data_IF_203646760037
#
_entry.id   IF_203646760037
#
_cell.length_a   1.000
_cell.length_b   1.000
_cell.length_c   1.000
_cell.angle_alpha   90.00
_cell.angle_beta   90.00
_cell.angle_gamma   90.00
#
_symmetry.space_group_name_H-M   'P 1'
#
loop_
_entity.id
_entity.type
_entity.pdbx_description
1 polymer ?
#
# COMPACT_ATOMS: atom_id res chain seq x y z
N UNK A 1 -17.77 -19.55 12.58
CA UNK A 1 -18.34 -18.76 12.24
C UNK A 1 -17.43 -17.24 12.22
N UNK A 2 -17.36 -16.79 11.19
CA UNK A 2 -16.95 -15.74 11.07
C UNK A 2 -17.66 -14.48 10.76
N UNK A 3 -17.43 -13.03 11.83
CA UNK A 3 -17.99 -11.89 11.74
C UNK A 3 -17.36 -10.96 11.20
N UNK A 4 -18.10 -9.96 10.39
CA UNK A 4 -17.37 -8.70 9.57
C UNK A 4 -18.00 -7.96 10.20
N UNK A 5 -16.83 -7.12 11.13
CA UNK A 5 -17.04 -6.15 12.05
C UNK A 5 -16.73 -4.75 11.07
N UNK A 6 -17.79 -3.74 11.07
CA UNK A 6 -17.07 -2.40 10.63
C UNK A 6 -17.23 -1.19 11.85
N UNK A 7 -16.32 -0.30 11.54
CA UNK A 7 -15.87 0.52 12.15
C UNK A 7 -15.66 1.45 11.84
N UNK A 8 -16.39 2.61 12.00
CA UNK A 8 -16.30 4.05 12.00
C UNK A 8 -15.54 4.57 13.05
N UNK A 9 -14.41 5.50 13.11
CA UNK A 9 -13.85 6.57 14.11
C UNK A 9 -13.41 6.27 14.90
N UNK A 10 -12.87 4.35 14.72
CA UNK A 10 -12.32 3.79 16.32
C UNK A 10 -13.90 2.99 16.80
N UNK A 11 -15.42 3.59 16.72
CA UNK A 11 -16.10 2.69 17.47
C UNK A 11 -16.62 1.46 16.30
N UNK A 12 -17.34 0.00 16.97
CA UNK A 12 -17.98 -0.57 15.68
C UNK A 12 -19.42 -0.20 15.66
N UNK A 13 -19.64 -0.38 14.42
CA UNK A 13 -20.53 0.24 14.00
C UNK A 13 -21.87 -0.53 13.16
N UNK A 14 -21.09 -1.89 12.99
CA UNK A 14 -21.64 -3.04 12.26
C UNK A 14 -21.16 -4.29 12.82
N UNK A 15 -22.02 -5.06 12.88
CA UNK A 15 -21.57 -6.39 12.89
C UNK A 15 -22.23 -7.64 12.05
N UNK A 16 -21.77 -8.17 10.92
CA UNK A 16 -22.48 -9.16 10.01
C UNK A 16 -21.79 -10.47 10.17
N UNK A 17 -22.93 -11.79 9.98
CA UNK A 17 -22.00 -12.94 10.12
C UNK A 17 -22.23 -13.11 8.41
N UNK A 18 -20.76 -13.47 8.35
CA UNK A 18 -20.71 -14.00 6.40
C UNK A 18 -20.85 -15.57 6.82
N UNK A 19 -21.84 -16.09 6.28
CA UNK A 19 -21.35 -17.93 6.40
C UNK A 19 -20.69 -18.22 5.75
N UNK A 20 -19.45 -19.04 6.12
CA UNK A 20 -18.77 -19.18 5.58
C UNK A 20 -19.12 -21.10 4.79
N UNK A 21 -19.14 -21.21 3.82
CA UNK A 21 -19.02 -22.73 3.39
C UNK A 21 -17.80 -22.96 3.68
N UNK A 22 -17.14 -24.22 4.26
CA UNK A 22 -15.88 -24.27 4.78
C UNK A 22 -14.97 -24.30 3.56
N UNK A 23 -13.98 -22.93 3.20
CA UNK A 23 -13.00 -22.94 2.65
C UNK A 23 -11.82 -22.80 3.27
N UNK A 24 -10.24 -22.98 3.29
CA UNK A 24 -8.85 -22.40 4.14
C UNK A 24 -8.81 -21.28 4.33
N UNK A 25 -9.59 -20.33 3.47
CA UNK A 25 -8.65 -19.14 3.18
C UNK A 25 -9.15 -18.17 4.74
N UNK A 26 -7.94 -18.11 4.46
CA UNK A 26 -8.01 -17.20 6.19
C UNK A 26 -7.95 -15.69 5.50
N UNK A 27 -9.72 -14.84 5.82
CA UNK A 27 -9.31 -13.61 5.82
C UNK A 27 -8.67 -12.69 6.99
N UNK A 28 -8.25 -12.30 6.64
CA UNK A 28 -7.02 -11.23 7.90
C UNK A 28 -7.83 -9.79 7.39
N UNK A 29 -8.59 -9.91 8.71
CA UNK A 29 -9.34 -8.06 8.88
C UNK A 29 -7.69 -7.59 9.33
N UNK A 30 -7.36 -6.71 8.55
CA UNK A 30 -6.30 -5.34 8.62
C UNK A 30 -7.43 -4.11 9.04
N UNK A 31 -7.07 -4.21 10.28
CA UNK A 31 -7.99 -2.06 10.42
C UNK A 31 -6.50 -1.57 10.04
N UNK A 32 -7.56 -0.22 8.99
CA UNK A 32 -6.74 0.73 9.16
C UNK A 32 -6.99 1.94 9.57
N UNK A 33 -5.82 2.30 10.43
CA UNK A 33 -6.70 3.93 10.96
C UNK A 33 -6.47 5.13 9.67
N UNK A 34 -7.18 5.57 9.26
CA UNK A 34 -6.89 7.03 8.17
C UNK A 34 -6.86 7.75 9.26
N UNK A 35 -5.36 7.96 9.00
CA UNK A 35 -4.80 9.42 9.21
C UNK A 35 -4.71 10.20 7.80
N UNK A 36 -5.78 11.20 7.68
CA UNK A 36 -5.45 11.46 6.56
C UNK A 36 -4.57 12.61 6.63
N UNK A 37 -3.49 13.09 5.81
CA UNK A 37 -2.87 14.32 5.87
C UNK A 37 -3.28 14.64 4.36
N UNK A 38 -4.21 15.58 4.27
CA UNK A 38 -4.35 15.94 2.93
C UNK A 38 -4.51 15.96 1.68
N UNK A 39 -4.00 14.87 1.03
CA UNK A 39 -4.88 14.56 -0.18
C UNK A 39 -5.96 13.81 -0.23
N UNK A 40 -6.84 14.05 -1.30
CA UNK A 40 -8.02 13.58 -1.50
C UNK A 40 -7.65 12.19 -1.92
N UNK A 41 -8.30 11.31 -0.72
CA UNK A 41 -8.10 10.08 -0.84
C UNK A 41 -9.30 9.32 -0.24
N UNK A 42 -10.27 10.00 -0.80
CA UNK A 42 -11.73 9.06 0.20
C UNK A 42 -12.02 7.55 -0.10
N UNK A 43 -10.96 6.60 -0.86
CA UNK A 43 -11.37 5.65 -1.19
C UNK A 43 -10.56 4.78 -0.14
N UNK A 44 -10.82 4.29 0.84
CA UNK A 44 -9.94 3.70 1.74
C UNK A 44 -10.14 1.83 1.47
N UNK A 45 -8.92 0.86 1.46
CA UNK A 45 -8.64 -0.32 1.36
C UNK A 45 -9.89 -0.43 2.36
N UNK A 46 -10.89 -1.36 2.60
CA UNK A 46 -11.53 -2.14 3.67
C UNK A 46 -11.72 -3.60 4.23
N UNK A 47 -11.25 -4.32 2.86
CA UNK A 47 -11.09 -5.57 2.55
C UNK A 47 -9.69 -6.08 1.81
N UNK A 48 -9.30 -6.92 2.39
CA UNK A 48 -7.96 -7.59 1.72
C UNK A 48 -8.07 -9.28 1.54
N UNK A 49 -8.67 -10.02 0.62
CA UNK A 49 -8.67 -11.30 0.18
C UNK A 49 -7.82 -11.58 -0.77
N UNK A 50 -7.10 -13.00 0.02
CA UNK A 50 -6.16 -13.74 -0.68
C UNK A 50 -6.52 -15.25 -1.26
N UNK A 51 -5.83 -15.48 -2.16
CA UNK A 51 -6.27 -16.61 -2.80
C UNK A 51 -5.01 -17.70 -2.52
N UNK A 52 -4.93 -19.04 -2.91
CA UNK A 52 -4.22 -20.15 -2.33
C UNK A 52 -2.76 -19.66 -3.20
N UNK A 53 -2.27 -18.67 -4.19
CA UNK A 53 -1.11 -18.86 -4.65
C UNK A 53 -0.71 -17.39 -4.37
N UNK A 54 -1.03 -17.16 -3.29
CA UNK A 54 -0.66 -15.56 -2.47
C UNK A 54 -0.74 -14.47 -3.13
N UNK A 55 -1.60 -14.35 -4.51
CA UNK A 55 -2.17 -12.96 -4.56
C UNK A 55 -3.78 -12.61 -4.28
N UNK A 56 -4.10 -12.05 -4.90
CA UNK A 56 -5.93 -11.76 -4.39
C UNK A 56 -6.29 -10.24 -4.85
N UNK A 57 -7.20 -9.74 -3.92
CA UNK A 57 -7.91 -8.41 -4.23
C UNK A 57 -8.17 -7.51 -3.40
N UNK A 58 -7.88 -6.28 -2.85
CA UNK A 58 -8.23 -5.37 -2.43
C UNK A 58 -9.31 -5.00 -2.36
N UNK A 59 -10.22 -4.83 -1.67
CA UNK A 59 -11.84 -3.85 -1.60
C UNK A 59 -11.60 -2.65 -1.03
N UNK A 60 -12.23 -1.99 -1.74
CA UNK A 60 -12.43 -0.18 -1.62
C UNK A 60 -13.52 0.00 -0.63
N UNK A 61 -13.66 1.25 -0.03
CA UNK A 61 -14.71 1.61 0.73
C UNK A 61 -16.05 2.24 -0.60
N UNK A 62 -15.66 2.13 -1.59
CA UNK A 62 -16.53 2.51 -2.80
C UNK A 62 -17.22 1.45 -3.31
N UNK A 63 -16.93 0.30 -3.14
CA UNK A 63 -16.98 -1.47 -3.45
C UNK A 63 -15.81 -1.36 -4.57
N UNK A 64 -15.01 -0.68 -5.33
CA UNK A 64 -14.25 -1.10 -6.25
C UNK A 64 -13.02 -2.16 -5.99
N UNK A 65 -12.68 -2.53 -6.58
CA UNK A 65 -11.86 -3.59 -6.87
C UNK A 65 -10.28 -3.96 -7.46
N UNK A 66 -9.12 -4.41 -6.40
CA UNK A 66 -7.85 -3.67 -7.54
C UNK A 66 -7.00 -5.31 -7.54
N UNK A 67 -6.58 -6.31 -8.22
CA UNK A 67 -6.00 -7.58 -8.11
C UNK A 67 -4.40 -7.50 -7.73
N UNK A 68 -4.30 -8.11 -7.16
CA UNK A 68 -2.13 -8.27 -6.64
C UNK A 68 -1.90 -9.42 -6.88
N UNK A 69 -0.74 -9.86 -7.04
CA UNK A 69 -0.45 -10.92 -7.59
C UNK A 69 0.58 -11.22 -6.45
N UNK A 70 1.07 -10.38 -5.74
CA UNK A 70 2.10 -11.01 -4.13
C UNK A 70 1.63 -9.63 -3.61
N UNK A 71 2.08 -9.62 -2.11
CA UNK A 71 2.54 -8.97 -1.15
C UNK A 71 3.71 -9.38 -0.33
N UNK A 72 4.59 -8.25 -0.03
CA UNK A 72 5.58 -7.96 0.56
C UNK A 72 5.30 -7.17 1.75
N UNK A 73 5.20 -7.77 3.20
CA UNK A 73 5.10 -7.24 4.32
C UNK A 73 7.01 -6.87 4.97
N UNK A 74 6.62 -5.27 5.79
CA UNK A 74 7.82 -5.20 6.85
C UNK A 74 9.31 -4.42 5.80
N UNK A 75 8.58 -3.99 4.08
CA UNK A 75 9.51 -2.99 3.30
C UNK A 75 9.90 -2.20 3.77
N UNK A 76 11.11 -1.90 4.19
CA UNK A 76 11.86 -0.51 4.72
C UNK A 76 11.12 0.65 3.53
N UNK A 77 10.89 1.64 3.88
CA UNK A 77 10.48 2.55 2.84
C UNK A 77 11.18 3.95 4.01
N UNK A 78 11.93 5.14 3.01
CA UNK A 78 12.17 6.37 3.18
C UNK A 78 11.84 6.82 2.14
N UNK A 79 11.74 8.67 2.19
CA UNK A 79 11.16 9.05 1.51
C UNK A 79 12.34 10.31 1.01
N UNK A 80 11.65 10.89 -0.06
CA UNK A 80 12.55 11.76 -1.28
C UNK A 80 11.84 12.77 -1.39
N UNK A 81 12.39 14.31 -1.83
CA UNK A 81 11.41 15.33 -2.52
C UNK A 81 12.66 16.20 -3.44
N UNK A 82 13.36 15.28 -4.21
CA UNK A 82 14.11 15.73 -5.60
C UNK A 82 13.25 16.09 -6.65
N UNK A 83 13.17 17.11 -7.06
CA UNK A 83 12.66 17.32 -8.66
C UNK A 83 13.66 16.95 -9.48
N UNK A 84 13.12 16.15 -10.59
CA UNK A 84 13.49 16.21 -11.64
C UNK A 84 13.15 14.59 -12.52
N UNK A 85 14.16 14.13 -13.02
CA UNK A 85 13.61 12.91 -14.06
C UNK A 85 14.22 11.88 -13.29
N UNK A 86 13.47 10.41 -13.25
CA UNK A 86 13.69 9.14 -12.69
C UNK A 86 14.22 8.63 -13.23
N UNK A 87 14.99 7.19 -13.19
CA UNK A 87 15.87 6.33 -13.75
C UNK A 87 14.88 5.50 -15.06
N UNK A 88 13.94 5.94 -14.93
CA UNK A 88 12.93 5.00 -15.91
C UNK A 88 12.36 6.39 -16.80
N UNK A 89 13.29 7.64 -16.87
CA UNK A 89 12.69 8.67 -17.79
C UNK A 89 11.62 9.07 -17.31
N UNK A 90 10.55 9.07 -16.61
CA UNK A 90 9.12 9.18 -15.96
C UNK A 90 10.00 11.25 -15.10
N UNK A 91 8.97 12.05 -15.03
CA UNK A 91 9.72 12.99 -13.91
C UNK A 91 8.91 12.22 -12.75
N UNK A 92 9.98 12.87 -11.59
CA UNK A 92 9.69 12.95 -9.88
C UNK A 92 8.01 13.26 -9.89
N UNK A 93 7.05 12.36 -9.10
CA UNK A 93 6.18 13.01 -8.98
C UNK A 93 5.27 11.54 -7.91
N UNK A 94 4.53 12.27 -7.20
CA UNK A 94 3.84 11.30 -6.08
C UNK A 94 3.03 10.20 -7.01
N UNK A 95 3.47 8.59 -6.21
CA UNK A 95 3.22 7.70 -7.12
C UNK A 95 4.39 7.55 -7.96
N UNK A 96 5.54 8.37 -8.39
CA UNK A 96 6.08 7.42 -9.63
C UNK A 96 8.10 7.74 -7.94
N UNK A 97 8.25 6.10 -7.32
CA UNK A 97 8.94 5.94 -6.37
C UNK A 97 10.15 4.98 -6.81
N UNK A 98 11.39 4.67 -6.41
CA UNK A 98 12.50 4.33 -6.44
C UNK A 98 12.04 2.72 -5.69
N UNK A 99 12.71 1.85 -6.21
CA UNK A 99 13.01 0.42 -5.40
C UNK A 99 14.30 -0.03 -6.40
N UNK A 100 14.43 -1.67 -5.72
CA UNK A 100 15.18 -2.07 -6.71
C UNK A 100 14.94 -3.00 -8.05
N UNK A 101 15.43 -2.55 -9.28
CA UNK A 101 14.57 -2.80 -10.46
C UNK A 101 15.25 -4.86 -10.53
N UNK A 102 15.78 -5.01 -9.43
CA UNK A 102 16.62 -6.51 -9.77
C UNK A 102 15.14 -7.26 -8.99
N UNK A 103 14.59 -6.62 -8.22
CA UNK A 103 13.05 -7.39 -7.83
C UNK A 103 12.18 -6.74 -7.94
N UNK A 104 11.83 -5.65 -8.65
CA UNK A 104 10.71 -4.78 -9.22
C UNK A 104 10.98 -4.04 -10.25
N UNK A 105 10.75 -4.75 -11.14
CA UNK A 105 11.40 -3.79 -12.77
C UNK A 105 10.78 -2.89 -12.72
N UNK A 106 10.92 -2.16 -13.53
CA UNK A 106 10.21 -0.50 -13.58
C UNK A 106 8.79 -0.48 -14.22
N UNK A 107 8.23 -0.19 -14.33
CA UNK A 107 6.57 -0.17 -14.35
C UNK A 107 5.90 -1.02 -13.60
N UNK A 108 6.56 -1.91 -12.61
CA UNK A 108 5.61 -2.82 -11.68
C UNK A 108 5.19 -1.54 -10.96
N UNK A 109 3.59 -2.09 -10.53
CA UNK A 109 2.27 -1.00 -10.03
C UNK A 109 2.41 -1.47 -8.45
N UNK A 110 2.04 -0.93 -7.43
CA UNK A 110 2.07 -1.15 -6.58
C UNK A 110 0.89 -0.37 -5.60
N UNK A 111 0.24 -1.14 -4.73
CA UNK A 111 -0.64 -0.08 -3.41
C UNK A 111 0.30 -0.33 -1.91
N UNK A 112 0.67 0.79 -1.39
CA UNK A 112 1.14 1.04 -0.37
C UNK A 112 0.85 1.82 0.75
N UNK A 113 0.76 0.84 2.10
CA UNK A 113 0.64 1.41 3.44
C UNK A 113 1.21 1.20 4.35
N UNK A 114 1.52 1.80 5.44
CA UNK A 114 2.97 2.24 6.45
C UNK A 114 2.00 0.67 7.50
N UNK A 115 3.25 0.55 7.75
CA UNK A 115 2.90 -1.32 9.09
C UNK A 115 2.11 -0.23 10.10
N UNK A 116 2.59 1.54 10.52
CA UNK A 116 2.04 1.50 11.93
C UNK A 116 0.89 2.39 11.92
N UNK A 117 0.31 2.22 10.69
CA UNK A 117 -1.04 3.04 10.50
C UNK A 117 -0.28 4.52 10.29
N UNK A 118 0.94 5.02 9.63
CA UNK A 118 0.66 6.39 9.54
C UNK A 118 0.07 7.61 8.76
N UNK A 119 0.01 6.29 7.30
CA UNK A 119 -0.55 6.31 6.02
C UNK A 119 -0.38 5.51 5.29
N UNK A 120 -1.63 5.80 4.42
CA UNK A 120 -1.37 4.68 3.05
C UNK A 120 -1.19 6.12 2.16
N UNK A 121 -0.35 5.32 1.63
CA UNK A 121 0.89 5.95 0.10
C UNK A 121 0.14 5.79 -1.27
N UNK A 122 -0.96 4.48 -1.17
CA UNK A 122 -1.88 4.40 -2.21
C UNK A 122 -0.82 4.57 -3.38
N UNK A 123 -1.83 4.25 -4.27
CA UNK A 123 -1.15 3.91 -6.01
C UNK A 123 0.00 3.81 -6.33
N UNK A 124 1.04 3.22 -6.43
CA UNK A 124 2.36 3.43 -6.95
C UNK A 124 3.25 2.73 -8.14
N UNK A 125 4.27 3.06 -8.66
CA UNK A 125 5.11 2.49 -10.08
C UNK A 125 6.35 2.53 -9.50
N UNK A 126 6.85 1.43 -9.82
CA UNK A 126 8.30 1.29 -9.99
C UNK A 126 9.05 2.30 -11.30
N UNK A 127 9.60 3.38 -10.99
CA UNK A 127 10.03 4.41 -11.70
C UNK A 127 11.80 4.76 -11.82
N UNK A 128 11.80 5.02 -10.59
CA UNK A 128 13.17 5.04 -10.28
C UNK A 128 14.10 4.19 -9.21
N UNK A 129 15.50 4.25 -9.53
CA UNK A 129 16.48 3.58 -8.33
C UNK A 129 17.38 4.11 -7.97
N UNK A 130 17.92 3.79 -6.61
CA UNK A 130 19.16 4.27 -5.81
C UNK A 130 20.42 3.38 -5.40
N UNK A 131 21.04 3.99 -5.12
CA UNK A 131 22.25 3.18 -4.84
C UNK A 131 22.11 1.95 -3.81
N UNK A 132 21.29 2.81 -2.59
CA UNK A 132 21.06 2.27 -1.18
C UNK A 132 19.74 1.83 -1.20
N UNK A 133 18.75 1.52 -2.00
CA UNK A 133 17.63 1.05 -2.54
C UNK A 133 18.18 -0.41 -3.22
N UNK A 134 17.83 -1.10 -2.47
CA UNK A 134 18.74 -2.92 -2.09
C UNK A 134 17.53 -3.38 -2.08
N UNK A 135 17.11 -5.10 -2.47
CA UNK A 135 15.66 -5.83 -1.92
C UNK A 135 14.44 -5.08 -1.87
N UNK A 136 14.01 -5.51 -0.67
CA UNK A 136 12.70 -4.89 -0.32
C UNK A 136 13.11 -3.62 -0.13
N UNK A 137 13.62 -2.69 -0.28
CA UNK A 137 13.52 -1.41 0.34
C UNK A 137 12.77 -0.63 -1.20
N UNK A 138 12.15 0.94 -0.26
CA UNK A 138 11.15 1.40 -1.12
C UNK A 138 12.03 3.02 -0.93
N UNK A 139 11.60 3.86 -1.75
CA UNK A 139 12.29 5.32 -1.61
C UNK A 139 10.89 6.01 -2.19
N UNK A 140 10.05 6.57 -1.03
CA UNK A 140 8.71 7.00 -1.44
C UNK A 140 9.00 8.60 -2.06
N UNK A 141 8.43 9.10 -3.16
CA UNK A 141 8.24 10.33 -3.39
C UNK A 141 7.52 11.62 -2.78
N UNK A 142 7.92 12.15 -2.35
CA UNK A 142 6.86 13.83 -1.96
C UNK A 142 7.44 14.70 -2.66
N UNK A 143 6.20 15.63 -2.45
CA UNK A 143 6.46 16.55 -3.16
C UNK A 143 7.04 17.84 -2.52
N UNK A 144 6.88 18.04 -1.13
CA UNK A 144 7.22 18.61 -0.21
C UNK A 144 8.13 18.40 0.43
N UNK A 145 9.44 18.73 1.01
CA UNK A 145 10.67 18.22 1.95
C UNK A 145 10.47 18.02 3.42
N UNK A 146 9.35 19.02 3.69
CA UNK A 146 8.66 18.36 5.00
C UNK A 146 7.99 17.39 5.26
N UNK A 147 7.56 16.87 4.18
CA UNK A 147 6.27 15.80 3.66
C UNK A 147 7.24 14.68 4.04
N UNK A 148 8.23 14.69 3.19
CA UNK A 148 9.42 13.63 3.40
C UNK A 148 10.18 13.33 4.96
N UNK A 149 10.61 14.81 5.27
CA UNK A 149 11.10 14.83 6.51
C UNK A 149 9.99 14.14 7.74
N UNK A 150 9.06 14.23 7.58
CA UNK A 150 7.85 13.85 8.32
C UNK A 150 7.52 12.15 8.36
N UNK A 151 7.62 11.43 7.00
CA UNK A 151 7.26 10.27 6.78
C UNK A 151 8.55 9.42 7.25
N UNK A 152 9.92 10.35 7.25
CA UNK A 152 11.27 9.53 7.54
C UNK A 152 11.41 8.52 7.27
N UNK A 153 11.48 6.59 7.80
CA UNK A 153 11.50 5.87 7.58
C UNK A 153 10.90 4.82 8.53
N UNK A 154 9.95 3.95 7.66
CA UNK A 154 9.02 3.29 8.29
C UNK A 154 8.91 2.23 7.37
N UNK A 155 7.88 0.92 8.06
CA UNK A 155 8.39 -0.42 7.24
C UNK A 155 6.43 -0.38 6.72
N UNK A 156 6.60 -1.04 5.56
CA UNK A 156 5.54 -0.97 4.90
C UNK A 156 5.07 -2.24 3.87
N UNK A 157 3.81 -2.34 3.86
CA UNK A 157 3.49 -3.33 3.36
C UNK A 157 2.78 -3.06 1.63
N UNK A 158 3.18 -3.77 0.72
CA UNK A 158 3.37 -3.70 -0.32
C UNK A 158 2.40 -4.46 -1.23
N UNK A 159 1.18 -4.52 -1.75
CA UNK A 159 0.87 -5.02 -2.85
C UNK A 159 1.52 -5.34 -3.78
N UNK A 160 1.83 -5.61 -4.86
CA UNK A 160 1.93 -6.29 -6.37
C UNK A 160 0.87 -6.01 -7.27
N UNK A 161 0.73 -5.01 -7.59
CA UNK A 161 -0.56 -5.26 -8.54
C UNK A 161 -0.55 -5.69 -9.88
N UNK A 162 -1.88 -6.52 -10.41
CA UNK A 162 -1.64 -7.25 -11.42
C UNK A 162 -1.86 -6.29 -12.53
#
# INVERSE_FOLDING_TARGET
ETYLNTYSKGQLVATELVSVTADNSVTQIVEYGSRVTSVDRSDCVVDVVYNENGGGYLRFASGDTMTFSGVATSCEATAYSIHGGTASGRPTAYGNIAVDPSVFPYGTRFYIYTDDGYMTYGMATASDCGTSIKGYKLDLWFDEYSQACAFGRRNCTVFVLS
#
